data_IF_229179550049
#
_entry.id   IF_229179550049
#
_cell.length_a   1.000
_cell.length_b   1.000
_cell.length_c   1.000
_cell.angle_alpha   90.00
_cell.angle_beta   90.00
_cell.angle_gamma   90.00
#
_symmetry.space_group_name_H-M   'P 1'
#
loop_
_entity.id
_entity.type
_entity.pdbx_description
1 polymer ?
#
# COMPACT_ATOMS: atom_id res chain seq x y z
N UNK A 1 15.15 5.44 7.77
CA UNK A 1 16.48 4.95 8.79
C UNK A 1 15.67 5.23 9.97
N UNK A 2 14.77 6.06 10.26
CA UNK A 2 14.37 6.58 11.53
C UNK A 2 13.18 5.46 11.65
N UNK A 3 12.29 4.77 11.75
CA UNK A 3 11.44 3.67 11.68
C UNK A 3 12.38 2.56 12.34
N UNK A 4 13.09 2.31 11.40
CA UNK A 4 13.88 0.90 11.99
C UNK A 4 14.79 0.99 13.20
N UNK A 5 15.62 2.37 14.01
CA UNK A 5 15.95 2.86 14.74
C UNK A 5 14.79 2.85 15.82
N UNK A 6 13.68 3.64 15.89
CA UNK A 6 12.37 3.64 16.97
C UNK A 6 12.21 1.56 16.83
N UNK A 7 12.01 1.21 15.73
CA UNK A 7 11.58 -0.33 15.86
C UNK A 7 12.64 -1.22 17.12
N UNK A 8 13.78 -0.62 16.73
CA UNK A 8 14.91 -1.29 17.41
C UNK A 8 15.27 -1.11 19.07
N UNK A 9 14.14 -0.09 19.28
CA UNK A 9 14.20 0.24 20.76
C UNK A 9 12.91 -0.40 21.58
N UNK A 10 12.58 -1.35 20.74
CA UNK A 10 11.32 -2.63 21.32
C UNK A 10 11.91 -3.41 21.20
N UNK A 11 13.17 -4.00 20.28
CA UNK A 11 14.08 -4.95 20.12
C UNK A 11 13.21 -5.56 18.73
N UNK A 12 12.42 -4.75 17.91
CA UNK A 12 11.84 -5.57 16.82
C UNK A 12 13.12 -5.39 16.11
N UNK A 13 13.28 -6.50 15.54
CA UNK A 13 14.74 -6.42 13.86
C UNK A 13 13.85 -6.42 12.93
N UNK A 14 13.96 -4.94 11.87
CA UNK A 14 14.00 -5.52 11.05
C UNK A 14 14.71 -4.89 9.51
N UNK A 15 14.78 -5.47 8.65
CA UNK A 15 15.20 -5.27 7.66
C UNK A 15 14.54 -4.39 5.72
N UNK A 16 15.54 -3.27 5.64
CA UNK A 16 15.41 -2.64 4.63
C UNK A 16 15.59 -3.35 3.10
N UNK A 17 15.06 -2.78 2.44
CA UNK A 17 15.11 -3.42 0.57
C UNK A 17 16.64 -3.57 0.52
N UNK A 18 17.30 -3.21 0.62
CA UNK A 18 18.50 -3.44 0.53
C UNK A 18 19.34 -4.14 1.07
N UNK A 19 19.02 -4.34 3.04
CA UNK A 19 19.78 -4.86 3.78
C UNK A 19 19.06 -6.71 3.38
N UNK A 20 17.94 -6.84 2.55
CA UNK A 20 17.80 -7.97 2.20
C UNK A 20 18.45 -9.02 0.99
N UNK A 21 18.98 -8.01 -0.34
CA UNK A 21 20.04 -7.98 -1.07
C UNK A 21 20.84 -9.64 -0.83
N UNK A 22 21.25 -10.75 -1.50
CA UNK A 22 20.61 -10.25 -2.96
C UNK A 22 19.12 -10.75 -3.05
N UNK A 23 18.29 -10.98 -2.34
CA UNK A 23 16.77 -11.35 -2.18
C UNK A 23 16.03 -10.02 -2.81
N UNK A 24 15.02 -10.30 -3.72
CA UNK A 24 14.56 -8.81 -4.16
C UNK A 24 13.32 -8.84 -3.20
N UNK A 25 12.76 -7.84 -2.94
CA UNK A 25 11.26 -8.14 -2.49
C UNK A 25 10.23 -6.86 -3.79
N UNK A 26 9.13 -7.98 -4.12
CA UNK A 26 8.14 -7.47 -5.29
C UNK A 26 6.84 -7.10 -4.49
N UNK A 27 6.41 -6.29 -5.24
CA UNK A 27 4.97 -5.91 -5.37
C UNK A 27 4.27 -7.49 -5.44
N UNK A 28 2.87 -7.97 -5.34
CA UNK A 28 2.13 -9.22 -5.45
C UNK A 28 1.94 -8.95 -7.71
N UNK A 29 1.88 -7.40 -7.28
CA UNK A 29 1.17 -7.31 -9.09
C UNK A 29 2.81 -7.50 -10.00
N UNK A 30 3.78 -7.59 -9.31
CA UNK A 30 5.34 -7.57 -10.51
C UNK A 30 5.12 -9.48 -10.55
N UNK A 31 4.59 -10.38 -9.62
CA UNK A 31 4.65 -11.61 -9.25
C UNK A 31 3.11 -12.35 -10.52
N UNK A 32 2.26 -11.46 -10.53
CA UNK A 32 0.31 -11.60 -11.37
C UNK A 32 1.42 -11.44 -12.93
N UNK A 33 2.23 -10.54 -13.10
CA UNK A 33 3.18 -10.45 -14.37
C UNK A 33 3.80 -11.20 -15.01
N UNK A 34 4.37 -12.04 -13.95
CA UNK A 34 5.04 -13.11 -14.29
C UNK A 34 4.22 -14.29 -14.47
N UNK A 35 3.21 -14.24 -13.70
CA UNK A 35 2.38 -15.45 -13.93
C UNK A 35 1.35 -15.40 -15.12
N UNK A 36 1.29 -14.52 -15.75
CA UNK A 36 0.27 -14.11 -17.04
C UNK A 36 0.94 -15.05 -18.14
N UNK A 37 2.85 -15.09 -18.13
CA UNK A 37 3.57 -15.75 -19.05
C UNK A 37 3.49 -17.61 -18.71
N UNK A 38 2.83 -17.81 -17.60
CA UNK A 38 2.47 -19.44 -17.29
C UNK A 38 1.43 -19.66 -18.46
N UNK A 39 1.77 -20.82 -19.17
CA UNK A 39 0.86 -21.29 -20.49
C UNK A 39 0.86 -20.81 -21.41
N UNK A 40 1.53 -19.75 -21.25
CA UNK A 40 1.63 -19.16 -23.13
C UNK A 40 2.35 -20.22 -24.09
N UNK A 41 1.12 -20.54 -25.37
CA UNK A 41 2.17 -21.24 -26.40
C UNK A 41 1.42 -20.70 -27.50
N UNK A 42 2.47 -19.92 -28.26
CA UNK A 42 1.98 -19.34 -29.67
C UNK A 42 1.50 -20.33 -30.37
N UNK A 43 1.95 -21.39 -30.82
CA UNK A 43 1.61 -22.48 -31.40
C UNK A 43 0.04 -22.99 -31.49
N UNK A 44 -0.51 -22.79 -30.51
CA UNK A 44 -1.92 -23.22 -29.54
C UNK A 44 -2.83 -21.88 -30.09
N UNK A 45 -2.02 -20.91 -29.77
CA UNK A 45 -2.68 -19.83 -29.74
C UNK A 45 -3.34 -19.59 -28.17
N UNK A 46 -2.32 -19.65 -27.07
CA UNK A 46 -2.80 -19.58 -25.76
C UNK A 46 -1.71 -18.81 -25.48
N UNK A 47 -2.74 -17.73 -24.46
CA UNK A 47 -2.40 -16.70 -24.54
C UNK A 47 -1.63 -16.36 -22.65
N UNK A 48 -1.71 -17.56 -22.31
CA UNK A 48 -1.37 -17.78 -20.78
C UNK A 48 -2.09 -17.58 -20.02
N UNK A 49 -2.04 -17.51 -18.29
CA UNK A 49 -2.62 -16.74 -17.21
C UNK A 49 -3.56 -15.69 -17.48
N UNK A 50 -5.13 -15.83 -17.03
CA UNK A 50 -5.41 -14.26 -17.21
C UNK A 50 -4.89 -13.74 -15.74
N UNK A 51 -4.93 -12.24 -15.99
CA UNK A 51 -4.17 -11.51 -14.81
C UNK A 51 -5.71 -11.40 -13.39
N UNK A 52 -5.05 -12.63 -11.86
CA UNK A 52 -5.32 -12.35 -11.19
C UNK A 52 -4.90 -12.43 -10.03
N UNK A 53 -5.23 -11.94 -8.69
CA UNK A 53 -4.28 -11.96 -7.54
C UNK A 53 -4.15 -12.76 -6.88
N UNK A 54 -2.38 -12.97 -6.81
CA UNK A 54 -1.84 -13.77 -5.84
C UNK A 54 -2.34 -13.66 -4.41
N UNK A 55 -2.88 -14.29 -3.78
CA UNK A 55 -3.46 -14.38 -2.84
C UNK A 55 -2.10 -14.70 -1.46
N UNK A 56 -2.86 -14.87 0.05
CA UNK A 56 -1.78 -15.36 0.87
C UNK A 56 -0.73 -16.30 0.42
N UNK A 57 -1.60 -17.68 0.24
CA UNK A 57 -0.57 -18.67 0.17
C UNK A 57 0.66 -18.76 -0.89
N UNK A 58 0.25 -17.81 -2.38
CA UNK A 58 1.49 -17.29 -3.01
C UNK A 58 2.35 -16.28 -2.40
N UNK A 59 2.54 -15.50 -1.87
CA UNK A 59 2.90 -14.42 -1.73
C UNK A 59 3.83 -14.70 0.03
N UNK A 60 3.34 -16.02 0.31
CA UNK A 60 3.93 -16.61 1.60
C UNK A 60 5.06 -17.55 1.60
N UNK A 61 5.60 -17.01 -0.28
CA UNK A 61 6.80 -18.29 -0.75
C UNK A 61 7.37 -17.21 -1.13
N UNK A 62 8.93 -17.79 -1.05
CA UNK A 62 10.07 -17.48 -1.71
C UNK A 62 10.07 -18.00 -3.59
N UNK A 63 10.36 -17.54 -4.57
CA UNK A 63 10.40 -17.48 -5.67
C UNK A 63 12.25 -17.70 -6.46
N UNK A 64 12.06 -18.49 -7.42
CA UNK A 64 12.97 -18.78 -7.96
C UNK A 64 12.40 -17.94 -9.58
N UNK A 65 13.26 -16.56 -9.74
CA UNK A 65 12.67 -16.20 -11.03
C UNK A 65 13.52 -15.64 -11.77
N UNK A 66 14.31 -16.48 -13.05
CA UNK A 66 15.37 -16.47 -14.07
C UNK A 66 16.82 -16.14 -13.21
N UNK A 67 17.03 -16.64 -12.42
CA UNK A 67 18.31 -17.16 -11.57
C UNK A 67 18.31 -15.66 -10.53
N UNK A 68 16.99 -15.56 -10.36
CA UNK A 68 16.71 -14.06 -8.92
C UNK A 68 16.21 -14.86 -8.36
N UNK A 69 16.52 -14.51 -6.33
CA UNK A 69 15.53 -15.52 -5.30
C UNK A 69 14.41 -14.06 -5.31
N UNK A 70 13.39 -14.11 -5.17
CA UNK A 70 11.88 -13.20 -5.07
C UNK A 70 11.18 -13.51 -3.49
N UNK A 71 10.67 -12.37 -3.41
CA UNK A 71 9.45 -12.77 -2.47
C UNK A 71 9.09 -11.26 -2.36
N UNK A 72 7.13 -11.83 -1.99
CA UNK A 72 6.53 -10.85 -2.36
C UNK A 72 5.88 -10.45 -1.02
N UNK A 73 5.61 -9.31 -0.28
CA UNK A 73 4.91 -8.93 0.40
C UNK A 73 3.41 -9.17 0.38
N UNK A 74 2.66 -9.72 1.22
CA UNK A 74 0.99 -9.73 1.13
C UNK A 74 0.11 -8.62 0.42
N UNK A 75 -0.81 -8.73 -0.39
CA UNK A 75 -1.90 -7.72 -0.64
C UNK A 75 -2.16 -6.99 -0.03
N UNK A 76 -2.21 -7.32 1.49
CA UNK A 76 -2.87 -6.04 2.15
C UNK A 76 -1.67 -4.51 2.32
N UNK A 77 -0.70 -5.09 2.16
CA UNK A 77 0.15 -4.03 2.21
C UNK A 77 0.89 -3.48 0.63
N UNK A 78 -0.42 -3.71 -0.04
CA UNK A 78 -0.06 -3.24 -1.28
C UNK A 78 -1.35 -1.75 -1.46
N UNK A 79 -0.34 -0.13 -1.72
CA UNK A 79 -0.69 0.78 -1.79
C UNK A 79 -2.10 0.78 -2.25
N UNK A 80 -3.19 1.27 -1.68
CA UNK A 80 -4.60 1.32 -2.64
C UNK A 80 -4.93 2.54 -2.47
N UNK A 81 -5.92 2.90 -3.43
CA UNK A 81 -6.51 4.61 -3.15
C UNK A 81 -7.46 4.66 -1.96
N UNK A 82 -7.35 3.46 -1.61
CA UNK A 82 -9.23 3.39 -0.72
C UNK A 82 -8.30 3.58 0.98
N UNK A 83 -9.65 4.63 1.50
CA UNK A 83 -9.40 4.86 3.05
C UNK A 83 -9.09 3.71 3.37
N UNK A 84 -9.73 2.67 3.83
CA UNK A 84 -9.71 1.86 4.52
C UNK A 84 -8.30 1.38 4.72
N UNK A 85 -7.45 1.25 3.59
CA UNK A 85 -6.46 0.77 3.56
C UNK A 85 -5.23 1.58 4.49
N UNK A 86 -5.66 2.57 4.75
CA UNK A 86 -4.56 3.36 5.99
C UNK A 86 -5.42 3.68 7.43
N UNK A 87 -6.47 2.54 7.65
CA UNK A 87 -6.77 2.66 8.97
C UNK A 87 -5.86 1.20 9.55
N UNK A 88 -5.08 1.14 10.72
CA UNK A 88 -4.07 0.48 11.05
C UNK A 88 -4.86 -0.61 12.17
N UNK A 89 -6.15 -0.06 12.48
CA UNK A 89 -6.75 -1.10 13.24
C UNK A 89 -7.18 -2.61 12.62
N UNK A 90 -7.24 -2.36 11.22
CA UNK A 90 -7.92 -2.99 10.55
C UNK A 90 -6.79 -3.58 9.53
N UNK A 91 -6.01 -2.83 9.45
CA UNK A 91 -4.38 -3.62 8.95
C UNK A 91 -3.89 -4.71 10.12
N UNK A 92 -4.52 -4.53 11.16
CA UNK A 92 -3.47 -5.36 12.74
C UNK A 92 -4.47 -6.67 12.15
N UNK A 93 -5.84 -6.67 12.11
CA UNK A 93 -6.73 -7.42 12.31
C UNK A 93 -6.55 -8.23 11.14
N UNK A 94 -6.31 -8.05 9.59
CA UNK A 94 -6.03 -8.75 8.08
C UNK A 94 -4.63 -9.09 8.42
N UNK A 95 -4.06 -8.85 9.45
CA UNK A 95 -2.01 -9.63 9.22
C UNK A 95 -2.67 -10.85 10.27
N UNK A 96 -3.08 -10.75 11.34
CA UNK A 96 -3.68 -11.79 12.07
C UNK A 96 -4.70 -12.81 11.63
N UNK A 97 -5.55 -12.11 10.84
CA UNK A 97 -6.75 -13.41 9.68
C UNK A 97 -5.53 -14.15 8.74
N UNK A 98 -4.52 -13.38 8.21
CA UNK A 98 -4.12 -13.57 6.66
C UNK A 98 -2.75 -14.91 7.53
N UNK A 99 -2.34 -14.40 8.55
CA UNK A 99 -0.91 -15.84 9.42
C UNK A 99 -1.90 -16.79 9.99
N UNK A 100 -3.36 -16.64 10.43
CA UNK A 100 -3.95 -17.70 10.63
C UNK A 100 -4.66 -18.49 9.34
N UNK A 101 -4.99 -18.11 8.27
CA UNK A 101 -5.31 -18.37 7.15
C UNK A 101 -4.15 -19.41 6.57
N UNK A 102 -2.86 -18.73 6.22
CA UNK A 102 -1.72 -19.31 5.42
C UNK A 102 -1.09 -20.56 6.82
N UNK A 103 -1.33 -20.40 8.23
CA UNK A 103 -1.19 -21.27 9.05
C UNK A 103 -2.39 -22.43 8.68
N UNK A 104 -3.60 -22.87 8.74
CA UNK A 104 -4.52 -23.34 8.36
C UNK A 104 -4.14 -24.67 7.26
N UNK A 105 -4.44 -23.49 6.19
CA UNK A 105 -3.95 -24.39 4.83
C UNK A 105 -3.14 -24.19 4.28
N UNK A 106 -2.00 -24.18 4.49
CA UNK A 106 -0.43 -24.48 4.38
C UNK A 106 -0.50 -26.15 4.33
N UNK A 107 -0.26 -26.64 2.84
CA UNK A 107 0.05 -27.72 2.67
C UNK A 107 1.09 -27.87 1.66
N UNK A 108 2.41 -26.65 1.45
CA UNK A 108 3.20 -26.98 0.58
C UNK A 108 4.56 -27.64 1.29
N UNK A 109 5.49 -28.27 0.57
CA UNK A 109 6.99 -28.19 1.46
C UNK A 109 7.39 -27.18 1.54
N UNK A 110 8.53 -27.25 2.49
CA UNK A 110 8.54 -25.65 3.32
C UNK A 110 7.69 -24.94 4.01
N UNK A 111 8.81 -23.87 4.93
CA UNK A 111 7.81 -23.52 5.72
C UNK A 111 7.21 -21.82 5.16
N UNK A 112 5.62 -21.80 5.31
CA UNK A 112 5.23 -20.20 4.78
C UNK A 112 6.46 -19.07 5.01
N UNK A 113 6.21 -18.30 4.57
CA UNK A 113 7.08 -17.11 4.78
C UNK A 113 6.77 -16.00 4.26
N UNK A 114 6.14 -14.92 5.13
CA UNK A 114 5.35 -13.60 4.51
C UNK A 114 6.37 -12.46 5.75
N UNK A 115 6.64 -11.70 4.20
CA UNK A 115 7.24 -10.12 4.87
C UNK A 115 6.14 -9.39 4.94
N UNK A 116 6.16 -8.70 6.37
CA UNK A 116 5.34 -7.76 6.86
C UNK A 116 5.90 -6.55 7.10
N UNK A 117 5.40 -5.53 5.95
CA UNK A 117 6.19 -4.15 5.36
C UNK A 117 5.16 -3.32 6.08
N UNK A 118 6.46 -2.15 6.82
CA UNK A 118 5.92 -1.23 7.68
C UNK A 118 6.64 -0.35 6.88
N UNK A 119 5.56 1.29 7.13
CA UNK A 119 6.18 2.05 6.52
C UNK A 119 6.36 3.10 7.21
N UNK A 120 6.87 4.61 7.23
CA UNK A 120 6.94 5.87 8.20
C UNK A 120 5.93 6.50 8.42
N UNK A 121 4.67 6.38 7.60
CA UNK A 121 3.80 6.93 7.53
C UNK A 121 2.81 6.16 8.66
N UNK A 122 2.92 5.25 9.02
CA UNK A 122 2.20 4.15 10.19
C UNK A 122 2.57 4.94 11.74
N UNK A 123 3.85 5.51 12.02
CA UNK A 123 4.29 6.18 12.87
C UNK A 123 3.51 6.72 13.36
N UNK A 124 2.63 7.61 12.47
CA UNK A 124 1.96 8.52 12.77
C UNK A 124 0.39 8.59 13.08
N UNK A 125 0.28 7.18 12.88
CA UNK A 125 -0.97 6.42 13.16
C UNK A 125 -1.68 6.44 14.55
N UNK A 126 -2.75 6.97 15.31
CA UNK A 126 -3.05 6.42 16.76
C UNK A 126 -2.92 5.34 17.60
N UNK A 127 -3.41 4.37 16.38
CA UNK A 127 -3.27 2.93 16.67
C UNK A 127 -1.91 2.05 16.65
N UNK A 128 -0.60 2.97 15.86
CA UNK A 128 0.63 2.72 16.05
C UNK A 128 1.19 1.67 17.06
N UNK A 129 0.85 1.71 18.81
CA UNK A 129 0.87 1.62 19.77
C UNK A 129 0.27 -0.30 19.57
N UNK A 130 -0.74 -0.44 18.87
CA UNK A 130 -1.37 -1.74 18.87
C UNK A 130 -0.81 -2.28 17.72
N UNK A 131 -0.03 -2.01 16.93
CA UNK A 131 0.94 -2.55 16.08
C UNK A 131 2.27 -3.19 16.70
N UNK A 132 2.92 -2.24 17.00
CA UNK A 132 4.03 -2.46 18.21
C UNK A 132 3.49 -3.60 19.29
N UNK A 133 2.50 -3.55 19.54
CA UNK A 133 1.84 -4.87 20.16
C UNK A 133 1.66 -6.84 19.70
N UNK A 134 1.33 -6.12 18.24
CA UNK A 134 1.44 -7.48 17.53
C UNK A 134 2.90 -7.84 16.93
N UNK A 135 3.68 -6.68 16.85
CA UNK A 135 5.44 -7.09 16.19
C UNK A 135 6.23 -7.82 17.18
N UNK A 136 5.47 -7.51 19.35
CA UNK A 136 5.80 -8.05 20.00
C UNK A 136 5.88 -9.50 20.39
N UNK A 137 4.04 -10.02 20.15
CA UNK A 137 3.43 -10.66 19.99
C UNK A 137 4.47 -11.68 18.88
N UNK A 138 4.38 -11.73 18.10
CA UNK A 138 5.54 -12.33 16.50
C UNK A 138 6.48 -12.83 17.43
N UNK A 139 7.31 -11.56 17.87
CA UNK A 139 8.80 -11.83 18.22
C UNK A 139 8.64 -12.88 18.99
N UNK A 140 7.54 -12.93 20.22
CA UNK A 140 7.79 -14.16 21.15
C UNK A 140 6.99 -15.78 20.62
N UNK A 141 6.74 -15.06 19.57
CA UNK A 141 6.91 -16.83 18.78
C UNK A 141 5.65 -17.22 18.81
N UNK A 142 4.43 -16.35 18.81
CA UNK A 142 3.07 -16.55 18.80
C UNK A 142 2.37 -15.72 18.55
N UNK A 143 0.90 -16.02 17.97
CA UNK A 143 0.14 -14.78 17.24
C UNK A 143 -1.28 -15.88 17.09
N UNK A 144 -2.28 -15.28 18.55
CA UNK A 144 -3.54 -16.35 18.70
C UNK A 144 -3.56 -17.70 18.88
N UNK A 145 -2.57 -18.45 19.31
CA UNK A 145 -2.44 -19.99 19.51
C UNK A 145 -1.67 -20.30 17.51
N UNK A 146 -1.22 -19.57 17.21
CA UNK A 146 -0.34 -19.44 16.24
C UNK A 146 0.89 -20.00 16.24
N UNK A 147 1.67 -20.74 16.19
CA UNK A 147 3.20 -20.69 16.57
C UNK A 147 3.50 -19.79 14.85
N UNK A 148 4.79 -19.10 15.51
CA UNK A 148 5.10 -17.87 14.85
C UNK A 148 6.89 -18.26 14.87
N UNK A 149 7.44 -17.47 14.04
CA UNK A 149 9.05 -17.24 13.97
C UNK A 149 9.42 -16.12 13.38
N UNK A 150 9.92 -15.25 13.85
CA UNK A 150 10.40 -13.90 13.21
C UNK A 150 12.01 -14.33 13.19
N UNK A 151 12.53 -13.72 12.24
CA UNK A 151 13.92 -13.47 12.11
C UNK A 151 14.55 -12.72 10.69
N UNK A 152 15.32 -12.49 10.46
CA UNK A 152 16.51 -12.23 9.57
C UNK A 152 15.99 -12.94 8.34
N UNK A 153 15.21 -12.28 7.01
CA UNK A 153 15.13 -13.00 5.91
C UNK A 153 15.99 -14.12 5.42
N UNK A 154 17.35 -13.91 5.19
CA UNK A 154 18.39 -14.80 4.80
C UNK A 154 18.68 -16.14 6.05
N UNK A 155 18.14 -15.81 7.14
CA UNK A 155 18.11 -17.15 8.23
C UNK A 155 17.15 -18.07 8.11
N UNK A 156 15.87 -17.66 7.55
CA UNK A 156 14.86 -18.08 6.92
C UNK A 156 14.56 -19.00 5.91
N UNK A 157 15.35 -18.91 5.49
CA UNK A 157 15.31 -19.01 3.45
C UNK A 157 15.67 -20.70 3.56
N UNK A 158 16.47 -20.98 4.18
CA UNK A 158 16.77 -22.60 4.21
C UNK A 158 15.91 -23.37 4.11
N UNK A 159 14.64 -22.95 5.77
CA UNK A 159 13.50 -23.85 5.76
C UNK A 159 12.52 -23.47 5.31
N UNK A 160 12.18 -22.01 4.04
CA UNK A 160 11.16 -21.91 3.58
C UNK A 160 10.69 -22.48 2.74
N UNK A 161 9.04 -22.33 2.33
CA UNK A 161 9.35 -22.95 0.76
C UNK A 161 9.47 -22.02 -0.17
N UNK A 162 10.09 -22.76 -1.58
CA UNK A 162 10.63 -22.12 -2.40
C UNK A 162 9.91 -22.64 -3.42
N UNK A 163 9.64 -22.12 -4.59
CA UNK A 163 8.51 -22.34 -5.89
C UNK A 163 9.54 -21.64 -7.03
N UNK A 164 9.61 -22.64 -8.06
CA UNK A 164 10.66 -21.98 -9.37
C UNK A 164 9.76 -21.95 -10.62
N UNK A 165 9.79 -21.10 -10.94
CA UNK A 165 9.25 -20.20 -12.56
C UNK A 165 10.10 -20.49 -13.88
N UNK A 166 10.28 -21.54 -13.66
CA UNK A 166 10.94 -21.52 -14.62
C UNK A 166 10.86 -21.46 -16.09
N UNK A 167 9.42 -21.42 -16.45
CA UNK A 167 8.78 -21.20 -17.94
C UNK A 167 9.19 -19.97 -18.32
N UNK A 168 9.99 -18.92 -17.62
CA UNK A 168 10.17 -17.79 -17.96
C UNK A 168 11.62 -17.73 -19.10
N UNK A 169 12.58 -19.16 -18.70
CA UNK A 169 13.38 -19.05 -19.73
C UNK A 169 13.21 -19.72 -21.29
N UNK A 170 11.73 -19.87 -21.73
CA UNK A 170 11.32 -20.28 -22.40
C UNK A 170 11.13 -19.07 -23.45
N UNK A 171 11.11 -18.23 -22.91
CA UNK A 171 10.60 -16.48 -23.73
C UNK A 171 12.10 -16.07 -23.92
N UNK A 172 11.40 -15.13 -25.49
CA UNK A 172 12.86 -14.14 -25.85
C UNK A 172 13.15 -13.08 -24.50
N UNK A 173 13.97 -12.85 -24.47
CA UNK A 173 14.51 -11.82 -22.97
C UNK A 173 13.51 -10.71 -23.44
N UNK A 174 13.54 -10.35 -24.59
CA UNK A 174 12.83 -8.69 -25.19
C UNK A 174 11.68 -8.80 -25.23
N UNK A 175 10.32 -10.64 -25.02
CA UNK A 175 9.74 -10.75 -24.58
C UNK A 175 8.90 -10.00 -23.17
N UNK A 176 10.23 -10.71 -21.97
CA UNK A 176 9.63 -9.97 -20.70
C UNK A 176 9.74 -8.52 -20.19
N UNK A 177 8.24 -8.36 -19.66
CA UNK A 177 8.66 -6.64 -18.99
C UNK A 177 9.41 -6.90 -18.11
N UNK A 178 9.92 -5.76 -17.70
CA UNK A 178 10.45 -5.10 -16.82
C UNK A 178 10.03 -5.38 -15.50
N UNK A 179 10.60 -6.07 -14.58
CA UNK A 179 10.13 -6.30 -13.16
C UNK A 179 10.59 -5.41 -12.17
N UNK A 180 10.22 -4.82 -11.42
CA UNK A 180 10.24 -3.82 -10.24
C UNK A 180 10.33 -4.32 -9.12
N UNK A 181 11.51 -4.18 -8.40
CA UNK A 181 11.45 -4.75 -7.00
C UNK A 181 11.13 -3.48 -6.22
N UNK A 182 10.64 -3.36 -4.94
CA UNK A 182 10.46 -2.71 -3.97
C UNK A 182 11.60 -1.74 -3.43
N UNK A 183 11.51 -0.19 -3.71
CA UNK A 183 12.68 0.64 -3.76
C UNK A 183 12.65 1.39 -2.18
N UNK A 184 13.97 1.41 -1.75
CA UNK A 184 13.58 2.31 -0.58
C UNK A 184 13.12 3.55 -0.50
N UNK A 185 12.18 4.35 0.03
CA UNK A 185 11.93 5.69 -0.16
C UNK A 185 13.09 6.37 -0.07
N UNK A 186 13.37 7.24 -0.51
CA UNK A 186 14.77 8.37 -0.28
C UNK A 186 13.83 9.66 0.04
N UNK A 187 13.72 9.57 1.55
CA UNK A 187 12.91 11.39 2.47
C UNK A 187 14.64 12.47 2.00
N UNK A 188 14.63 13.52 1.25
CA UNK A 188 15.38 14.73 1.06
C UNK A 188 15.89 15.33 2.10
N UNK A 189 15.60 15.46 3.26
CA UNK A 189 15.46 15.51 4.96
C UNK A 189 16.32 14.53 5.57
N UNK A 190 17.56 14.26 5.71
CA UNK A 190 18.39 14.08 6.08
C UNK A 190 18.82 14.52 7.43
N UNK A 191 17.28 15.32 8.19
CA UNK A 191 17.65 15.93 9.54
C UNK A 191 17.44 14.84 10.51
N UNK A 192 18.78 15.00 11.56
CA UNK A 192 17.86 14.01 12.84
C UNK A 192 17.00 14.99 13.39
N UNK A 193 15.54 14.86 12.72
CA UNK A 193 14.72 14.39 14.02
C UNK A 193 14.46 13.84 15.14
N UNK A 194 14.23 14.06 16.38
CA UNK A 194 14.08 13.13 17.59
C UNK A 194 13.07 12.23 17.30
N UNK A 195 13.56 10.66 17.88
CA UNK A 195 13.01 9.81 17.59
C UNK A 195 11.35 9.82 18.56
N UNK A 196 11.31 10.71 19.29
CA UNK A 196 10.12 11.57 19.80
C UNK A 196 9.06 11.67 19.04
N UNK A 197 9.63 12.98 17.93
CA UNK A 197 8.64 13.91 17.16
C UNK A 197 8.27 13.43 16.17
N UNK A 198 7.86 12.60 16.31
CA UNK A 198 6.90 12.05 15.24
C UNK A 198 5.50 12.59 15.27
N UNK A 199 4.85 13.57 14.11
CA UNK A 199 3.71 14.24 14.09
C UNK A 199 2.82 13.23 14.25
N UNK A 200 1.54 13.32 15.11
CA UNK A 200 0.61 12.23 14.85
C UNK A 200 -0.23 12.69 14.15
N UNK A 201 -1.16 12.15 13.15
CA UNK A 201 -2.24 12.58 12.76
C UNK A 201 -3.29 13.04 13.46
N UNK A 202 -3.26 13.97 13.55
CA UNK A 202 -4.57 15.57 13.60
C UNK A 202 -5.40 15.25 13.45
N UNK A 203 -6.48 14.52 14.31
CA UNK A 203 -7.61 15.09 14.47
C UNK A 203 -8.45 15.56 13.78
N UNK A 204 -8.52 15.88 12.37
CA UNK A 204 -8.98 17.19 11.86
C UNK A 204 -10.62 17.76 12.52
N UNK A 205 -10.89 18.75 12.56
CA UNK A 205 -12.28 19.21 12.82
C UNK A 205 -12.44 20.25 12.55
N UNK A 206 -13.28 20.29 11.55
CA UNK A 206 -13.59 21.63 11.05
C UNK A 206 -15.33 22.20 11.22
N UNK A 207 -15.21 23.63 11.10
CA UNK A 207 -16.76 23.64 11.00
C UNK A 207 -17.60 23.38 10.13
N UNK A 208 -18.81 22.65 10.19
CA UNK A 208 -19.93 22.33 8.70
C UNK A 208 -19.92 23.55 8.40
N UNK A 209 -20.39 23.97 7.66
CA UNK A 209 -21.01 25.33 6.99
C UNK A 209 -22.56 25.04 5.97
N UNK A 210 -23.64 25.57 5.61
CA UNK A 210 -24.23 25.25 4.63
C UNK A 210 -23.94 25.85 3.30
N UNK A 211 -23.42 25.02 2.03
CA UNK A 211 -22.95 25.98 0.76
C UNK A 211 -23.77 25.47 0.06
N UNK A 212 -25.37 25.12 -0.16
CA UNK A 212 -26.35 25.00 -0.64
C UNK A 212 -26.77 26.29 -1.28
N UNK A 213 -26.77 27.56 -0.52
CA UNK A 213 -27.02 28.86 -1.59
C UNK A 213 -26.37 29.01 -2.73
N UNK A 214 -25.61 28.73 -2.40
CA UNK A 214 -23.93 28.68 -3.86
C UNK A 214 -24.82 28.68 -5.12
N UNK A 215 -25.25 27.08 -4.87
CA UNK A 215 -26.31 26.32 -5.86
C UNK A 215 -27.07 27.99 -6.74
N UNK A 216 -27.57 28.78 -6.48
CA UNK A 216 -27.99 30.26 -7.36
C UNK A 216 -26.96 31.11 -7.57
N UNK A 217 -25.79 31.14 -6.63
CA UNK A 217 -24.71 31.96 -7.69
C UNK A 217 -23.75 31.81 -8.61
N UNK A 218 -23.56 32.96 -9.28
CA UNK A 218 -23.22 32.82 -10.39
C UNK A 218 -21.20 31.78 -10.39
N UNK A 219 -20.81 31.80 -11.45
CA UNK A 219 -19.86 30.76 -10.97
C UNK A 219 -18.25 31.56 -10.77
N UNK A 220 -18.18 32.66 -11.21
CA UNK A 220 -17.26 33.78 -10.50
C UNK A 220 -17.43 34.13 -9.08
N UNK A 221 -18.62 34.45 -8.59
CA UNK A 221 -18.76 34.73 -7.28
C UNK A 221 -18.48 32.70 -6.70
N UNK A 222 -18.82 31.73 -7.23
CA UNK A 222 -18.08 30.30 -6.35
C UNK A 222 -16.58 30.44 -6.27
N UNK A 223 -15.80 30.55 -7.43
CA UNK A 223 -14.29 31.23 -7.70
C UNK A 223 -13.69 31.81 -6.17
N UNK A 224 -14.40 33.03 -6.22
CA UNK A 224 -14.15 34.34 -5.11
C UNK A 224 -14.71 33.38 -3.93
N UNK A 225 -15.27 33.01 -4.12
CA UNK A 225 -15.74 31.88 -2.41
C UNK A 225 -14.53 30.96 -2.04
N UNK A 226 -14.16 30.13 -2.94
CA UNK A 226 -12.81 29.26 -3.18
C UNK A 226 -11.69 29.78 -2.41
N UNK A 227 -11.51 31.01 -2.86
CA UNK A 227 -9.95 31.71 -2.11
C UNK A 227 -10.43 31.82 -0.93
N UNK A 228 -11.27 32.18 -0.17
CA UNK A 228 -11.60 32.96 1.42
C UNK A 228 -12.00 31.60 1.83
N UNK A 229 -12.37 30.38 1.15
CA UNK A 229 -12.42 29.17 2.09
C UNK A 229 -11.23 28.30 2.48
N UNK A 230 -11.04 28.37 3.88
CA UNK A 230 -9.95 27.49 4.24
C UNK A 230 -10.48 26.16 5.12
N UNK A 231 -11.66 25.54 4.60
CA UNK A 231 -12.00 24.73 5.61
C UNK A 231 -12.17 23.59 4.05
N UNK A 232 -11.49 22.39 4.21
CA UNK A 232 -11.68 21.30 3.41
C UNK A 232 -12.88 21.12 2.95
N UNK A 233 -13.86 20.69 3.89
CA UNK A 233 -15.26 20.70 3.54
C UNK A 233 -15.90 21.88 2.45
N UNK A 234 -15.99 22.97 2.94
CA UNK A 234 -15.89 24.29 1.97
C UNK A 234 -15.41 24.06 0.51
N UNK A 235 -14.45 23.80 0.38
CA UNK A 235 -13.51 23.53 -0.54
C UNK A 235 -13.77 22.72 -1.39
N UNK A 236 -14.10 21.38 -0.87
CA UNK A 236 -15.60 20.09 -1.65
C UNK A 236 -16.71 21.01 -1.99
N UNK A 237 -17.11 21.38 -1.41
CA UNK A 237 -18.49 21.64 -1.33
C UNK A 237 -18.54 22.61 -2.92
N UNK A 238 -18.03 23.72 -2.46
CA UNK A 238 -17.83 24.60 -3.74
C UNK A 238 -17.43 24.08 -4.56
N UNK A 239 -16.27 23.14 -4.94
CA UNK A 239 -15.57 22.80 -5.77
C UNK A 239 -16.33 21.40 -6.69
N UNK A 240 -17.37 20.65 -5.97
CA UNK A 240 -18.61 19.81 -6.14
C UNK A 240 -19.75 20.80 -7.16
N UNK A 241 -19.92 21.84 -6.50
CA UNK A 241 -20.75 22.87 -7.09
C UNK A 241 -20.52 23.60 -8.89
N UNK A 242 -19.58 23.67 -8.76
CA UNK A 242 -18.90 24.09 -9.91
C UNK A 242 -18.53 22.69 -10.85
N UNK A 243 -18.19 21.83 -10.42
CA UNK A 243 -18.05 20.66 -11.42
C UNK A 243 -19.43 19.91 -11.93
N UNK A 244 -20.53 20.60 -11.29
CA UNK A 244 -21.77 20.15 -12.12
C UNK A 244 -22.18 20.90 -13.02
N UNK A 245 -21.43 22.17 -13.31
CA UNK A 245 -21.70 23.20 -13.86
C UNK A 245 -20.70 23.40 -14.92
N UNK A 246 -19.74 23.61 -15.12
CA UNK A 246 -18.84 23.63 -15.66
C UNK A 246 -18.22 22.59 -16.08
N UNK A 247 -17.07 22.15 -17.12
CA UNK A 247 -16.17 21.50 -18.17
C UNK A 247 -14.93 21.53 -16.89
N UNK A 248 -14.20 20.16 -16.95
CA UNK A 248 -12.80 19.58 -16.77
C UNK A 248 -11.77 20.41 -16.88
N UNK A 249 -11.97 21.03 -17.86
CA UNK A 249 -10.55 21.78 -18.37
C UNK A 249 -11.19 24.03 -17.78
N UNK A 250 -12.42 24.23 -16.66
CA UNK A 250 -12.00 25.33 -16.84
C UNK A 250 -11.61 25.60 -15.64
N UNK A 251 -10.67 26.84 -15.99
CA UNK A 251 -9.82 27.23 -15.27
C UNK A 251 -10.35 28.13 -13.97
N UNK A 252 -9.28 27.72 -12.98
CA UNK A 252 -9.43 28.47 -11.66
C UNK A 252 -7.78 29.16 -11.32
N UNK A 253 -7.94 30.26 -11.49
CA UNK A 253 -6.29 31.51 -11.33
C UNK A 253 -5.18 30.36 -12.30
N UNK A 254 -5.72 30.36 -13.26
CA UNK A 254 -4.42 29.06 -14.18
C UNK A 254 -4.22 28.08 -14.03
N UNK A 255 -4.90 26.85 -13.16
CA UNK A 255 -5.32 25.87 -12.72
C UNK A 255 -6.16 25.44 -13.57
N UNK A 256 -6.45 24.08 -14.04
CA UNK A 256 -7.37 23.60 -14.46
C UNK A 256 -8.70 22.94 -13.25
N UNK A 257 -9.86 23.09 -13.77
CA UNK A 257 -10.84 22.32 -12.38
C UNK A 257 -10.13 21.20 -12.47
N UNK A 258 -9.96 19.87 -13.16
CA UNK A 258 -9.56 19.12 -12.97
C UNK A 258 -8.41 18.83 -11.63
N UNK A 259 -7.39 19.60 -12.31
CA UNK A 259 -6.23 19.38 -11.37
C UNK A 259 -6.10 20.29 -10.14
N UNK A 260 -7.49 20.82 -9.77
CA UNK A 260 -7.97 21.40 -8.05
C UNK A 260 -8.37 20.20 -7.52
N UNK A 261 -9.68 19.40 -8.16
CA UNK A 261 -9.65 18.26 -7.66
C UNK A 261 -8.61 17.23 -7.16
N UNK A 262 -7.37 17.06 -7.90
CA UNK A 262 -6.58 16.26 -7.90
C UNK A 262 -5.75 16.67 -6.82
N UNK A 263 -5.01 17.94 -6.63
CA UNK A 263 -3.91 18.46 -6.10
C UNK A 263 -4.43 19.05 -4.28
N UNK A 264 -5.89 18.79 -4.01
CA UNK A 264 -5.90 18.59 -2.58
C UNK A 264 -5.48 17.29 -2.56
N UNK A 265 -5.14 16.56 -3.19
CA UNK A 265 -4.79 15.26 -2.35
C UNK A 265 -3.00 15.41 -1.66
N UNK A 266 -2.40 16.59 -1.85
CA UNK A 266 -0.96 16.75 -1.78
C UNK A 266 -0.99 16.88 -0.30
N UNK A 267 -1.94 17.34 0.25
CA UNK A 267 -1.85 18.60 2.13
C UNK A 267 -2.59 17.68 3.21
N UNK A 268 -3.83 16.50 2.96
CA UNK A 268 -4.46 16.08 3.61
C UNK A 268 -4.56 14.93 3.80
N UNK A 269 -3.78 13.92 4.49
CA UNK A 269 -4.06 12.07 4.67
C UNK A 269 -5.69 11.88 4.95
N UNK A 270 -6.52 12.50 4.04
CA UNK A 270 -7.68 12.17 4.34
C UNK A 270 -8.79 12.77 3.24
N UNK A 271 -9.10 11.64 2.40
CA UNK A 271 -9.17 11.54 1.24
C UNK A 271 -10.90 11.89 1.22
N UNK A 272 -11.47 12.73 0.90
CA UNK A 272 -13.03 12.92 0.63
C UNK A 272 -13.35 12.36 -0.74
N UNK A 273 -14.16 11.40 -0.71
CA UNK A 273 -14.49 10.66 -2.38
C UNK A 273 -15.97 11.33 -2.23
N UNK A 274 -16.45 11.72 -3.60
CA UNK A 274 -18.10 11.91 -4.04
C UNK A 274 -18.01 10.83 -5.16
N UNK A 275 -18.79 9.80 -4.63
CA UNK A 275 -19.37 8.67 -6.07
C UNK A 275 -20.75 8.93 -6.30
N UNK A 276 -21.63 8.89 -7.06
CA UNK A 276 -23.21 9.10 -7.05
C UNK A 276 -24.24 7.98 -6.55
N UNK A 277 -24.77 8.40 -5.67
CA UNK A 277 -25.55 7.69 -5.38
C UNK A 277 -26.60 7.71 -6.60
N UNK A 278 -26.82 6.62 -7.60
CA UNK A 278 -27.52 6.29 -8.17
C UNK A 278 -28.75 5.75 -7.63
N UNK A 279 -30.31 6.69 -7.24
CA UNK A 279 -31.56 5.97 -7.02
C UNK A 279 -31.71 4.81 -7.64
N UNK A 280 -32.30 3.68 -7.14
CA UNK A 280 -33.34 2.85 -8.18
C UNK A 280 -34.77 3.37 -6.91
#
# INVERSE_FOLDING_TARGET
>A
MRLQAMLATYGIQTQTPHEVEPVQIWSPKQLMKVYEFLGVNRKLGLRGRPQRPIGALGTSKLYRICGQTVMCYPLLFEVSDFYLSHDMALLIDDIKNELMFVGKYWRMSGRPTMAILIREDNMRDAHFKELLDLLAMLKKGHCDGLKVRMGRLQNLISSSCIEHLDFLHLLPHEALPRFEALQQLEHPTTGYQSLTEVPKAIAYSEPSYDYSPFQAKSNNEIVEALKHVDTLHGQSQLLGILWGRVNPNFMIDGVMLLEHCVTGRSSVTVPVFWEKWWTA
#
